data_IF_893324988087
#
_entry.id   IF_893324988087
#
_cell.length_a   1.000
_cell.length_b   1.000
_cell.length_c   1.000
_cell.angle_alpha   90.00
_cell.angle_beta   90.00
_cell.angle_gamma   90.00
#
_symmetry.space_group_name_H-M   'P 1'
#
loop_
_entity.id
_entity.type
_entity.pdbx_description
1 polymer ?
#
# COMPACT_ATOMS: atom_id res chain seq x y z
N UNK A 1 -11.27 -16.34 12.24
CA UNK A 1 -11.96 -16.35 10.94
C UNK A 1 -10.82 -16.28 9.64
N UNK A 2 -10.25 -17.64 9.17
CA UNK A 2 -9.28 -17.42 8.04
C UNK A 2 -9.87 -16.89 6.69
N UNK A 3 -9.29 -16.15 6.08
CA UNK A 3 -9.71 -15.36 4.76
C UNK A 3 -9.98 -17.05 3.52
N UNK A 4 -10.86 -17.22 2.90
CA UNK A 4 -11.43 -18.29 2.34
C UNK A 4 -10.25 -17.71 0.71
N UNK A 5 -8.92 -18.20 0.82
CA UNK A 5 -8.44 -17.98 -0.46
C UNK A 5 -9.03 -18.80 -1.79
N UNK A 6 -9.24 -17.54 -2.49
CA UNK A 6 -9.40 -18.72 -4.18
C UNK A 6 -8.52 -18.69 -4.55
N UNK A 7 -7.77 -19.36 -5.52
CA UNK A 7 -6.60 -19.67 -6.47
C UNK A 7 -7.52 -19.88 -8.00
N UNK A 8 -6.49 -19.70 -8.95
CA UNK A 8 -6.54 -20.07 -9.92
C UNK A 8 -8.23 -19.79 -10.85
N UNK A 9 -8.60 -20.40 -11.39
CA UNK A 9 -10.04 -20.07 -11.82
C UNK A 9 -10.75 -19.76 -11.27
N UNK A 10 -11.21 -19.86 -9.78
CA UNK A 10 -11.81 -19.28 -8.53
C UNK A 10 -11.62 -18.28 -8.69
N UNK A 11 -10.12 -17.75 -8.42
CA UNK A 11 -9.80 -16.36 -7.96
C UNK A 11 -10.19 -15.25 -9.16
N UNK A 12 -9.94 -15.55 -10.84
CA UNK A 12 -10.15 -15.00 -11.51
C UNK A 12 -11.90 -14.71 -12.12
N UNK A 13 -12.83 -16.00 -11.20
CA UNK A 13 -13.81 -15.79 -11.62
C UNK A 13 -14.61 -14.79 -10.50
N UNK A 14 -14.29 -14.94 -9.38
CA UNK A 14 -14.22 -13.35 -8.31
C UNK A 14 -14.02 -12.42 -8.52
N UNK A 15 -12.73 -12.31 -9.02
CA UNK A 15 -12.16 -10.83 -9.19
C UNK A 15 -13.42 -10.24 -10.87
N UNK A 16 -13.79 -10.79 -11.93
CA UNK A 16 -14.96 -10.89 -12.76
C UNK A 16 -16.04 -10.43 -12.10
N UNK A 17 -16.71 -11.43 -11.02
CA UNK A 17 -18.02 -10.69 -10.68
C UNK A 17 -18.09 -9.50 -9.59
N UNK A 18 -16.54 -8.86 -9.18
CA UNK A 18 -16.11 -8.21 -8.13
C UNK A 18 -16.11 -6.88 -9.07
N UNK A 19 -15.61 -6.84 -10.14
CA UNK A 19 -15.57 -6.26 -11.08
C UNK A 19 -17.07 -5.50 -11.98
N UNK A 20 -17.77 -6.52 -12.09
CA UNK A 20 -19.09 -5.99 -12.47
C UNK A 20 -20.13 -5.46 -11.64
N UNK A 21 -19.74 -6.30 -10.22
CA UNK A 21 -20.12 -4.95 -9.09
C UNK A 21 -19.66 -3.77 -8.86
N UNK A 22 -19.07 -3.25 -9.48
CA UNK A 22 -18.26 -1.93 -9.84
C UNK A 22 -17.16 -1.53 -9.02
N UNK A 23 -16.27 -2.72 -8.13
CA UNK A 23 -14.91 -2.92 -7.74
C UNK A 23 -13.86 -2.73 -8.75
N UNK A 24 -13.26 -1.12 -8.45
CA UNK A 24 -12.47 -0.46 -9.58
C UNK A 24 -12.60 0.66 -9.86
N UNK A 25 -13.66 1.09 -9.75
CA UNK A 25 -14.75 2.17 -10.42
C UNK A 25 -14.33 3.54 -9.39
N UNK A 26 -14.36 4.69 -9.94
CA UNK A 26 -13.86 6.07 -9.06
C UNK A 26 -14.68 6.13 -7.78
N UNK A 27 -15.53 5.44 -7.60
CA UNK A 27 -16.20 5.50 -6.41
C UNK A 27 -16.75 4.02 -5.57
N UNK A 28 -15.50 3.47 -6.21
CA UNK A 28 -15.19 1.55 -5.48
C UNK A 28 -14.12 1.39 -5.83
N UNK A 29 -12.80 2.28 -5.52
CA UNK A 29 -11.67 1.97 -5.53
C UNK A 29 -11.14 0.88 -4.74
N UNK A 30 -10.37 -0.06 -5.53
CA UNK A 30 -9.55 -0.70 -5.19
C UNK A 30 -8.64 -0.29 -3.81
N UNK A 31 -8.34 -1.38 -2.50
CA UNK A 31 -7.33 -1.22 -1.96
C UNK A 31 -6.54 -1.75 -2.05
N UNK A 32 -5.58 -0.73 -2.77
CA UNK A 32 -4.28 -0.95 -2.84
C UNK A 32 -3.16 -2.05 -1.82
N UNK A 33 -2.69 -3.47 -2.22
CA UNK A 33 -1.99 -3.94 -1.12
C UNK A 33 -3.16 -4.26 0.00
N UNK A 34 -4.74 -4.08 -0.12
CA UNK A 34 -5.63 -4.24 1.05
C UNK A 34 -5.51 -3.36 2.34
N UNK A 35 -4.90 -2.35 1.85
CA UNK A 35 -4.29 -0.81 2.17
C UNK A 35 -6.32 -0.37 2.72
N UNK A 36 -6.60 -0.39 3.73
CA UNK A 36 -7.58 0.93 4.25
C UNK A 36 -7.31 2.08 4.71
N UNK A 37 -7.38 3.37 4.38
CA UNK A 37 -6.83 4.33 4.94
C UNK A 37 -8.21 4.66 6.09
N UNK A 38 -9.16 4.35 6.00
CA UNK A 38 -9.95 5.01 7.40
C UNK A 38 -9.84 3.89 8.64
N UNK A 39 -10.06 2.41 8.49
CA UNK A 39 -9.04 1.83 9.47
C UNK A 39 -7.11 2.09 10.28
N UNK A 40 -6.79 2.69 8.72
CA UNK A 40 -5.34 3.04 9.32
C UNK A 40 -5.20 3.99 10.20
N UNK A 41 -5.68 5.02 9.23
CA UNK A 41 -6.18 6.26 10.17
C UNK A 41 -6.76 6.20 11.81
N UNK A 42 -8.06 5.27 11.79
CA UNK A 42 -8.68 5.36 13.11
C UNK A 42 -7.53 4.63 14.19
N UNK A 43 -6.66 3.89 14.03
CA UNK A 43 -5.53 3.10 14.36
C UNK A 43 -4.77 4.38 14.99
N UNK A 44 -4.26 4.97 14.17
CA UNK A 44 -2.98 5.72 14.52
C UNK A 44 -3.60 6.99 15.30
N UNK A 45 -4.48 7.37 15.11
CA UNK A 45 -5.79 7.84 16.03
C UNK A 45 -5.70 7.40 17.55
N UNK A 46 -6.42 6.10 17.69
CA UNK A 46 -6.56 5.52 18.64
C UNK A 46 -5.09 5.38 19.52
N UNK A 47 -4.00 5.37 18.63
CA UNK A 47 -2.63 4.88 19.48
C UNK A 47 -1.91 5.66 19.35
N UNK A 48 -2.51 7.33 18.92
CA UNK A 48 -1.72 8.82 19.47
C UNK A 48 0.20 8.20 18.34
N UNK A 49 -0.05 7.74 17.60
CA UNK A 49 1.08 7.54 16.78
C UNK A 49 0.89 8.69 14.98
N UNK A 50 2.16 8.53 14.63
CA UNK A 50 1.88 9.03 12.88
C UNK A 50 2.06 8.16 12.46
N UNK A 51 1.48 7.60 11.07
CA UNK A 51 1.39 6.55 10.31
C UNK A 51 2.88 6.23 9.70
N UNK A 52 3.25 5.14 9.58
CA UNK A 52 4.58 4.76 8.87
C UNK A 52 4.02 3.40 8.01
N UNK A 53 4.16 3.82 6.82
CA UNK A 53 3.81 3.15 5.23
C UNK A 53 4.50 2.09 5.09
N UNK A 54 4.19 0.24 5.91
CA UNK A 54 4.88 -0.79 5.72
C UNK A 54 4.75 -0.97 4.10
N UNK A 55 4.46 -0.83 3.39
CA UNK A 55 4.07 -1.10 2.12
C UNK A 55 5.41 -0.41 1.22
N UNK A 56 5.47 1.01 1.77
CA UNK A 56 6.27 1.87 0.92
C UNK A 56 7.23 2.60 2.23
N UNK A 57 8.27 2.17 2.72
CA UNK A 57 9.07 2.20 3.92
C UNK A 57 9.90 3.71 3.51
N UNK A 58 10.18 4.45 4.66
CA UNK A 58 10.91 5.77 4.19
C UNK A 58 12.52 4.76 4.00
N UNK A 59 12.01 3.98 3.59
CA UNK A 59 13.84 3.69 3.44
C UNK A 59 14.45 3.64 1.90
N UNK A 60 15.96 3.34 1.56
CA UNK A 60 16.59 3.58 0.29
C UNK A 60 16.04 3.07 -0.79
N UNK A 61 15.44 1.71 -0.88
CA UNK A 61 14.77 1.09 -1.66
C UNK A 61 13.46 1.50 -2.29
N UNK A 62 12.46 2.37 -1.61
CA UNK A 62 11.89 3.00 -1.97
C UNK A 62 12.24 4.44 -3.16
N UNK A 63 13.11 4.97 -2.64
CA UNK A 63 13.53 5.55 -3.87
C UNK A 63 13.92 5.39 -5.02
N UNK A 64 14.26 4.36 -5.36
CA UNK A 64 14.16 3.40 -6.64
C UNK A 64 15.79 2.31 -6.68
N UNK A 65 16.10 2.34 -7.86
CA UNK A 65 16.83 1.07 -7.66
C UNK A 65 18.12 1.43 -9.25
N UNK A 66 19.32 1.06 -8.97
CA UNK A 66 20.38 1.21 -10.28
C UNK A 66 20.80 2.58 -9.49
N UNK A 67 20.36 3.56 -10.33
CA UNK A 67 20.98 4.86 -10.39
C UNK A 67 20.26 5.60 -9.13
N UNK A 68 19.42 5.07 -8.45
CA UNK A 68 18.89 5.74 -7.44
C UNK A 68 18.69 4.69 -6.02
N UNK A 69 19.84 3.62 -6.61
CA UNK A 69 20.02 2.80 -5.49
C UNK A 69 20.67 3.06 -4.01
N UNK A 70 20.76 1.81 -3.42
CA UNK A 70 21.25 2.10 -1.56
C UNK A 70 23.10 2.85 -2.17
N UNK A 71 23.52 2.16 -3.26
CA UNK A 71 25.45 2.76 -3.50
C UNK A 71 25.12 4.09 -4.42
N UNK A 72 23.90 4.70 -4.56
CA UNK A 72 23.91 5.83 -5.71
C UNK A 72 24.43 7.09 -4.88
N UNK A 73 25.29 7.56 -5.66
CA UNK A 73 25.31 9.11 -4.43
C UNK A 73 24.57 10.28 -4.61
N UNK A 74 23.42 9.59 -5.46
CA UNK A 74 22.15 10.84 -5.73
C UNK A 74 21.14 10.63 -4.27
N UNK A 75 21.37 9.79 -3.69
CA UNK A 75 20.26 9.32 -2.20
C UNK A 75 21.11 9.30 -1.51
N UNK A 76 21.94 9.59 -1.01
CA UNK A 76 23.68 9.58 -0.36
C UNK A 76 22.96 10.81 0.86
N UNK A 77 22.95 10.69 1.76
CA UNK A 77 22.28 11.75 2.85
C UNK A 77 20.74 12.92 2.90
N UNK A 78 19.75 11.57 1.90
CA UNK A 78 18.45 12.02 2.00
C UNK A 78 18.13 12.04 3.33
N UNK A 79 17.03 12.66 3.82
CA UNK A 79 16.56 11.88 5.01
C UNK A 79 14.76 12.74 4.74
N UNK A 80 14.08 11.87 5.16
CA UNK A 80 12.65 11.58 4.90
C UNK A 80 12.10 12.74 6.29
N UNK A 81 11.25 13.30 5.55
CA UNK A 81 10.84 14.78 6.59
C UNK A 81 9.13 14.41 6.18
N UNK A 82 8.20 14.66 7.35
CA UNK A 82 6.47 15.33 7.12
C UNK A 82 6.45 16.74 6.48
N UNK A 83 5.77 17.46 6.31
CA UNK A 83 5.62 18.32 6.21
C UNK A 83 5.39 19.88 7.61
N UNK A 84 4.67 19.19 8.30
CA UNK A 84 4.70 19.60 9.84
C UNK A 84 5.18 19.44 10.72
#
# INVERSE_FOLDING_TARGET
MEPICAMGVAARLRSKWDRNEGLGQNNMALKFLGQDFETLRARCLQSRCLFEDETFPAQQSSLGFKELGPSSAKTKGVRWMRPT
#
